data_IF_396694770693
#
_entry.id   IF_396694770693
#
_cell.length_a   1.000
_cell.length_b   1.000
_cell.length_c   1.000
_cell.angle_alpha   90.00
_cell.angle_beta   90.00
_cell.angle_gamma   90.00
#
_symmetry.space_group_name_H-M   'P 1'
#
loop_
_entity.id
_entity.type
_entity.pdbx_description
1 polymer ?
#
# COMPACT_ATOMS: atom_id res chain seq x y z
N UNK A 1 22.41 12.90 14.54
CA UNK A 1 22.91 11.43 13.55
C UNK A 1 22.15 11.54 12.55
N UNK A 2 22.76 11.53 10.98
CA UNK A 2 21.54 11.96 9.63
C UNK A 2 20.79 10.66 9.33
N UNK A 3 19.49 11.14 10.07
CA UNK A 3 18.42 10.62 10.31
C UNK A 3 17.85 9.68 8.75
N UNK A 4 18.54 9.56 8.22
CA UNK A 4 18.20 9.47 6.72
C UNK A 4 17.94 7.85 6.38
N UNK A 5 16.88 7.31 6.04
CA UNK A 5 16.02 5.60 6.51
C UNK A 5 16.07 5.08 4.85
N UNK A 6 16.83 4.07 4.87
CA UNK A 6 16.54 3.23 3.50
C UNK A 6 15.32 2.98 3.36
N UNK A 7 14.90 2.81 1.94
CA UNK A 7 13.33 2.59 1.44
C UNK A 7 12.31 1.04 2.54
N UNK A 8 13.61 0.57 2.99
CA UNK A 8 12.61 -0.55 4.25
C UNK A 8 12.56 -0.25 5.44
N UNK A 9 13.24 0.67 6.22
CA UNK A 9 13.21 1.42 7.32
C UNK A 9 12.13 2.56 6.98
N UNK A 10 11.67 3.06 6.25
CA UNK A 10 10.43 3.99 5.50
C UNK A 10 8.81 2.72 5.61
N UNK A 11 9.46 2.19 5.33
CA UNK A 11 8.33 1.24 4.40
C UNK A 11 7.33 1.16 5.94
N UNK A 12 8.19 0.04 6.45
CA UNK A 12 8.34 -0.08 7.78
C UNK A 12 7.64 1.13 9.14
N UNK A 13 8.15 2.58 9.10
CA UNK A 13 7.05 3.24 9.28
C UNK A 13 6.20 3.64 8.93
N UNK A 14 6.03 3.79 7.28
CA UNK A 14 4.82 4.56 7.11
C UNK A 14 3.55 2.97 6.78
N UNK A 15 3.51 2.03 7.23
CA UNK A 15 3.03 0.87 7.19
C UNK A 15 2.78 0.33 5.79
N UNK A 16 3.31 0.36 4.92
CA UNK A 16 3.17 0.78 3.29
C UNK A 16 4.66 -0.24 2.69
N UNK A 17 3.98 -1.16 1.49
CA UNK A 17 5.20 -1.47 0.82
C UNK A 17 6.41 -0.89 -0.17
N UNK A 18 7.35 -1.52 0.53
CA UNK A 18 9.19 -1.12 -0.27
C UNK A 18 8.70 -0.43 -1.83
N UNK A 19 7.44 -1.53 -2.57
CA UNK A 19 7.34 -0.74 -3.66
C UNK A 19 6.80 0.48 -3.83
N UNK A 20 5.85 0.59 -3.11
CA UNK A 20 5.05 1.99 -3.16
C UNK A 20 6.23 3.10 -2.41
N UNK A 21 6.97 2.71 -1.69
CA UNK A 21 8.02 3.48 -1.38
C UNK A 21 8.94 3.88 -2.36
N UNK A 22 9.27 3.21 -3.78
CA UNK A 22 10.16 3.21 -4.58
C UNK A 22 9.57 3.96 -5.44
N UNK A 23 8.08 3.45 -5.76
CA UNK A 23 7.45 4.53 -6.49
C UNK A 23 7.09 6.08 -6.44
N UNK A 24 7.00 6.59 -4.59
CA UNK A 24 7.31 7.75 -4.61
C UNK A 24 8.53 8.69 -4.78
N UNK A 25 9.25 7.92 -4.04
CA UNK A 25 10.71 8.11 -4.37
C UNK A 25 11.55 8.53 -5.63
N UNK A 26 10.42 8.15 -6.79
CA UNK A 26 10.79 9.26 -8.29
C UNK A 26 10.66 10.01 -8.22
N UNK A 27 10.00 11.36 -7.39
CA UNK A 27 9.29 12.39 -7.38
C UNK A 27 9.59 13.08 -6.17
N UNK A 28 10.67 13.04 -5.45
CA UNK A 28 11.98 13.39 -4.45
C UNK A 28 12.74 14.04 -5.33
N UNK A 29 12.86 15.09 -4.26
CA UNK A 29 14.16 16.39 -4.81
C UNK A 29 15.21 15.18 -4.39
N UNK A 30 16.31 16.14 -5.28
CA UNK A 30 17.67 15.91 -5.26
C UNK A 30 18.49 15.93 -3.98
N UNK A 31 17.39 16.54 -3.00
CA UNK A 31 18.10 17.07 -1.30
C UNK A 31 17.34 15.91 -0.97
N UNK A 32 16.67 15.53 -0.82
CA UNK A 32 15.69 14.51 0.08
C UNK A 32 16.19 12.90 -0.60
N UNK A 33 17.31 12.25 -1.20
CA UNK A 33 17.48 11.28 -1.95
C UNK A 33 18.99 11.13 -2.26
N UNK A 34 19.50 9.84 -0.81
CA UNK A 34 20.91 9.93 -1.61
C UNK A 34 21.15 8.33 -1.64
N UNK A 35 22.51 8.53 -2.82
CA UNK A 35 22.87 6.43 -2.64
C UNK A 35 23.58 6.57 -2.24
N UNK A 36 23.99 5.51 -0.82
CA UNK A 36 25.26 5.81 0.17
C UNK A 36 25.61 3.83 -0.25
N UNK A 37 26.78 3.75 -1.02
CA UNK A 37 26.87 1.87 -0.78
C UNK A 37 25.94 1.20 -1.64
N UNK A 38 25.47 1.43 -3.40
CA UNK A 38 24.78 1.20 -3.45
C UNK A 38 22.88 1.25 -3.01
N UNK A 39 22.69 1.59 -1.33
CA UNK A 39 21.50 1.35 -1.27
C UNK A 39 20.98 3.01 -1.12
N UNK A 40 19.70 3.34 -1.54
CA UNK A 40 19.03 4.16 -1.46
C UNK A 40 18.21 4.82 0.21
N UNK A 41 18.61 6.24 0.26
CA UNK A 41 18.19 6.39 1.34
C UNK A 41 17.58 7.56 1.42
N UNK A 42 16.60 7.84 1.90
CA UNK A 42 15.23 9.04 1.98
C UNK A 42 15.63 9.92 3.55
N UNK A 43 15.95 11.53 3.40
CA UNK A 43 16.01 12.51 4.18
C UNK A 43 14.67 12.42 4.98
N UNK A 44 14.53 13.00 6.15
CA UNK A 44 13.35 13.04 7.23
C UNK A 44 12.21 13.75 5.81
N UNK A 45 12.47 15.09 5.47
CA UNK A 45 11.82 15.81 4.46
C UNK A 45 11.39 15.03 3.81
N UNK A 46 12.10 13.75 2.94
CA UNK A 46 11.47 13.44 1.96
C UNK A 46 10.45 12.25 2.43
N UNK A 47 10.96 11.70 3.56
CA UNK A 47 9.57 10.66 4.24
C UNK A 47 8.44 11.66 4.33
N UNK A 48 8.38 12.42 5.21
CA UNK A 48 7.39 13.45 5.68
C UNK A 48 6.13 13.96 4.14
N UNK A 49 7.35 14.07 2.93
CA UNK A 49 6.57 14.65 1.78
C UNK A 49 5.85 12.92 0.96
N UNK A 50 6.67 11.82 1.11
CA UNK A 50 5.74 10.38 1.01
C UNK A 50 5.02 10.47 1.89
N UNK A 51 4.68 10.73 3.06
CA UNK A 51 3.52 10.38 3.94
C UNK A 51 2.55 11.43 3.51
N UNK A 52 3.04 12.78 3.33
CA UNK A 52 1.76 13.35 2.52
C UNK A 52 1.05 13.30 1.14
N UNK A 53 1.74 12.10 0.50
CA UNK A 53 1.09 11.57 -0.73
C UNK A 53 0.12 10.70 -0.77
N UNK A 54 0.66 9.93 0.49
CA UNK A 54 -0.38 8.61 1.34
C UNK A 54 -1.63 8.69 1.59
N UNK A 55 -1.88 10.01 1.99
CA UNK A 55 -2.80 10.78 2.56
C UNK A 55 -3.38 11.77 1.83
N UNK A 56 -4.82 11.64 1.29
CA UNK A 56 -5.28 12.76 0.26
C UNK A 56 -5.73 13.47 1.39
N UNK A 57 -5.70 14.83 1.56
CA UNK A 57 -6.45 15.24 2.89
C UNK A 57 -8.08 15.20 3.03
N UNK A 58 -8.60 14.63 1.95
CA UNK A 58 -9.59 14.15 1.69
C UNK A 58 -10.25 12.68 1.78
N UNK A 59 -9.08 11.88 2.35
CA UNK A 59 -9.50 10.77 2.62
C UNK A 59 -10.47 10.68 3.44
N UNK A 60 -12.24 10.59 2.66
CA UNK A 60 -13.16 10.29 4.33
C UNK A 60 -12.45 9.40 5.18
N UNK A 61 -12.61 9.87 6.13
CA UNK A 61 -12.53 8.74 7.75
C UNK A 61 -13.28 7.29 7.45
N UNK A 62 -14.20 7.23 6.75
CA UNK A 62 -14.82 5.90 6.62
C UNK A 62 -14.47 5.04 4.89
N UNK A 63 -13.29 5.82 4.36
CA UNK A 63 -13.30 5.11 3.08
C UNK A 63 -12.45 3.79 3.24
N UNK A 64 -11.65 3.52 3.91
CA UNK A 64 -11.29 2.27 4.46
C UNK A 64 -12.57 1.24 4.63
N UNK A 65 -13.18 1.52 5.60
CA UNK A 65 -13.95 1.16 6.02
C UNK A 65 -14.78 0.32 4.97
N UNK A 66 -15.19 1.84 4.24
CA UNK A 66 -16.05 1.36 2.83
C UNK A 66 -15.50 0.42 2.19
N UNK A 67 -14.13 0.34 1.64
CA UNK A 67 -13.69 -0.54 0.91
C UNK A 67 -13.69 -2.03 1.28
N UNK A 68 -13.16 -2.06 2.65
CA UNK A 68 -13.03 -3.20 3.20
C UNK A 68 -14.45 -3.93 3.40
N UNK A 69 -15.79 -3.69 3.66
CA UNK A 69 -17.01 -3.66 3.42
C UNK A 69 -17.69 -4.02 2.48
N UNK A 70 -16.88 -3.47 1.38
CA UNK A 70 -17.33 -3.85 -0.33
C UNK A 70 -16.47 -5.17 -0.70
N UNK A 71 -14.81 -5.18 -0.12
CA UNK A 71 -14.21 -6.41 -0.36
C UNK A 71 -14.96 -7.50 -0.22
N UNK A 72 -15.25 -7.75 1.55
CA UNK A 72 -16.02 -8.61 2.03
C UNK A 72 -17.27 -9.58 1.70
N UNK A 73 -18.15 -8.43 0.99
CA UNK A 73 -19.74 -8.23 -0.19
C UNK A 73 -18.74 -9.26 -0.93
N UNK A 74 -17.55 -9.03 -1.73
CA UNK A 74 -17.53 -9.73 -3.40
C UNK A 74 -16.59 -11.14 -2.69
N UNK A 75 -16.33 -11.09 -1.83
CA UNK A 75 -15.41 -12.80 -0.98
C UNK A 75 -16.84 -13.27 -0.73
N UNK A 76 -17.70 -12.77 -0.53
CA UNK A 76 -18.79 -13.71 -0.13
C UNK A 76 -19.78 -14.25 -0.97
N UNK A 77 -20.11 -13.17 -2.14
CA UNK A 77 -20.89 -13.47 -3.63
C UNK A 77 -19.72 -14.52 -4.01
N UNK A 78 -18.19 -14.38 -4.73
CA UNK A 78 -17.68 -15.64 -4.94
C UNK A 78 -17.66 -16.95 -4.39
N UNK A 79 -18.13 -16.89 -2.93
CA UNK A 79 -18.02 -18.14 -2.51
C UNK A 79 -19.62 -19.04 -2.76
N UNK A 80 -20.53 -17.82 -2.93
CA UNK A 80 -22.03 -18.26 -2.90
C UNK A 80 -22.29 -18.90 -4.41
N UNK A 81 -21.25 -18.09 -5.44
CA UNK A 81 -21.08 -18.67 -6.46
C UNK A 81 -20.35 -20.35 -6.54
N UNK A 82 -19.15 -20.51 -6.11
CA UNK A 82 -18.70 -21.74 -6.16
C UNK A 82 -19.63 -22.85 -5.52
N UNK A 83 -20.32 -22.22 -4.50
CA UNK A 83 -21.23 -23.29 -3.89
C UNK A 83 -22.38 -23.94 -4.98
N UNK A 84 -22.75 -23.12 -5.48
CA UNK A 84 -23.85 -23.54 -6.54
C UNK A 84 -23.60 -23.65 -7.68
N UNK A 85 -22.10 -23.53 -8.44
CA UNK A 85 -21.81 -24.70 -9.26
C UNK A 85 -21.61 -25.33 -9.05
N UNK A 86 -20.37 -26.17 -7.74
CA UNK A 86 -20.32 -27.48 -7.55
C UNK A 86 -21.70 -28.21 -6.94
N UNK A 87 -22.76 -27.41 -7.19
CA UNK A 87 -24.11 -27.94 -6.96
C UNK A 87 -24.72 -28.34 -8.44
N UNK A 88 -24.59 -27.41 -9.26
CA UNK A 88 -24.96 -27.67 -10.62
C UNK A 88 -23.92 -28.73 -11.32
N UNK A 89 -22.72 -28.82 -10.86
CA UNK A 89 -22.04 -30.18 -11.50
C UNK A 89 -22.16 -31.36 -10.81
N UNK A 90 -22.22 -31.42 -9.48
CA UNK A 90 -22.99 -32.60 -8.76
C UNK A 90 -24.33 -33.18 -8.76
N UNK A 91 -25.33 -32.35 -9.13
CA UNK A 91 -26.36 -32.88 -9.81
C UNK A 91 -26.67 -32.96 -10.92
N UNK A 92 -25.49 -33.01 -11.70
CA UNK A 92 -25.72 -33.77 -12.95
C UNK A 92 -24.96 -35.12 -13.15
N UNK A 93 -24.23 -35.46 -12.41
CA UNK A 93 -24.28 -36.90 -12.26
C UNK A 93 -25.44 -37.74 -11.70
#
# INVERSE_FOLDING_TARGET
MTDWKTLKEVAEELGISKNLVKYHRKNLDVFQIEKVNGIYRISPSGVEEIRSRLRKESYDATFEEKVIRRLHMIEHQQELMYQLLLEVLNGRK
#
